data_IF_859222380760
#
_entry.id   IF_859222380760
#
_cell.length_a   1.000
_cell.length_b   1.000
_cell.length_c   1.000
_cell.angle_alpha   90.00
_cell.angle_beta   90.00
_cell.angle_gamma   90.00
#
_symmetry.space_group_name_H-M   'P 1'
#
loop_
_entity.id
_entity.type
_entity.pdbx_description
1 polymer ?
#
# COMPACT_ATOMS: atom_id res chain seq x y z
N UNK A 1 -25.16 13.25 9.28
CA UNK A 1 -23.85 12.77 9.56
C UNK A 1 -22.97 11.88 9.14
N UNK A 2 -23.22 11.14 9.04
CA UNK A 2 -22.28 10.70 8.44
C UNK A 2 -22.29 10.95 6.55
N UNK A 3 -22.84 11.61 5.75
CA UNK A 3 -22.10 11.91 4.56
C UNK A 3 -21.80 13.32 4.67
N UNK A 4 -22.03 13.75 6.08
CA UNK A 4 -20.96 15.02 6.36
C UNK A 4 -19.71 14.90 6.83
N UNK A 5 -19.18 13.72 7.32
CA UNK A 5 -18.20 13.33 7.70
C UNK A 5 -17.19 12.77 6.47
N UNK A 6 -18.13 11.99 5.56
CA UNK A 6 -17.46 11.78 4.26
C UNK A 6 -17.21 13.01 3.78
N UNK A 7 -17.84 14.00 3.63
CA UNK A 7 -17.47 15.31 3.02
C UNK A 7 -16.25 16.13 3.67
N UNK A 8 -16.10 15.84 4.83
CA UNK A 8 -14.41 16.83 5.64
C UNK A 8 -13.66 15.34 5.53
N UNK A 9 -14.05 14.11 5.52
CA UNK A 9 -13.27 13.32 5.04
C UNK A 9 -11.48 13.30 4.23
N UNK A 10 -10.68 13.50 5.09
CA UNK A 10 -9.49 14.46 3.70
C UNK A 10 -8.42 12.78 3.35
N UNK A 11 -8.67 11.50 3.84
CA UNK A 11 -7.94 10.92 3.71
C UNK A 11 -8.57 10.53 1.87
N UNK A 12 -7.93 11.10 0.55
CA UNK A 12 -8.43 10.69 -0.60
C UNK A 12 -8.57 9.17 -0.80
N UNK A 13 -7.22 8.49 -0.34
CA UNK A 13 -7.14 7.02 -0.68
C UNK A 13 -8.15 5.89 -0.83
N UNK A 14 -8.86 6.34 0.55
CA UNK A 14 -10.36 5.26 0.91
C UNK A 14 -11.48 5.69 1.21
N UNK A 15 -11.43 7.26 1.04
CA UNK A 15 -12.90 7.87 0.58
C UNK A 15 -13.99 6.72 0.53
N UNK A 16 -14.10 6.54 -0.81
CA UNK A 16 -15.20 5.41 -1.40
C UNK A 16 -15.71 4.55 -0.37
N UNK A 17 -14.42 3.61 0.26
CA UNK A 17 -15.24 2.75 1.32
C UNK A 17 -16.37 3.80 2.56
N UNK A 18 -16.62 5.12 3.06
CA UNK A 18 -17.23 5.27 3.22
C UNK A 18 -18.70 6.10 3.17
N UNK A 19 -18.54 5.75 1.75
CA UNK A 19 -19.84 6.26 0.70
C UNK A 19 -21.15 5.15 1.54
N UNK A 20 -20.82 3.62 1.84
CA UNK A 20 -21.52 2.65 1.65
C UNK A 20 -23.06 3.34 2.29
N UNK A 21 -22.67 3.67 3.90
CA UNK A 21 -23.66 4.02 4.73
C UNK A 21 -24.81 4.69 3.99
N UNK A 22 -24.27 5.56 3.07
CA UNK A 22 -24.54 7.27 2.75
C UNK A 22 -26.22 5.99 1.43
N UNK A 23 -25.08 5.27 0.71
CA UNK A 23 -25.97 4.60 -0.59
C UNK A 23 -27.11 4.27 -0.13
N UNK A 24 -26.68 3.31 1.58
CA UNK A 24 -27.94 1.90 1.95
C UNK A 24 -29.41 3.34 2.07
N UNK A 25 -28.69 4.26 3.11
CA UNK A 25 -29.91 5.24 3.37
C UNK A 25 -30.70 6.06 2.48
N UNK A 26 -29.49 6.47 1.13
CA UNK A 26 -30.47 6.92 -0.23
C UNK A 26 -31.55 5.62 -0.59
N UNK A 27 -31.14 4.90 -0.85
CA UNK A 27 -31.59 3.47 -1.58
C UNK A 27 -33.01 2.94 -0.65
N UNK A 28 -32.62 2.99 0.84
CA UNK A 28 -34.08 3.30 1.61
C UNK A 28 -35.12 4.05 1.24
N UNK A 29 -34.67 5.32 1.57
CA UNK A 29 -35.46 6.63 0.57
C UNK A 29 -36.27 6.44 -0.28
N UNK A 30 -35.42 5.98 -0.90
CA UNK A 30 -35.78 6.20 -2.34
C UNK A 30 -37.12 4.99 -2.52
N UNK A 31 -36.85 3.86 -1.68
CA UNK A 31 -38.15 3.09 -1.55
C UNK A 31 -39.26 3.59 -1.09
N UNK A 32 -38.85 4.72 0.02
CA UNK A 32 -40.20 5.16 0.63
C UNK A 32 -40.68 6.21 -0.20
N UNK A 33 -39.84 6.54 -0.97
CA UNK A 33 -40.33 7.99 -1.67
C UNK A 33 -40.93 7.04 -3.11
N UNK A 34 -40.67 6.57 -3.57
CA UNK A 34 -41.49 5.36 -4.91
C UNK A 34 -42.87 4.68 -4.07
N UNK A 35 -42.89 4.60 -2.89
CA UNK A 35 -44.02 4.21 -2.27
C UNK A 35 -45.38 5.05 -2.27
N UNK A 36 -44.19 6.17 -1.67
CA UNK A 36 -45.43 7.02 -1.50
C UNK A 36 -46.17 7.84 -3.10
N UNK A 37 -45.05 8.19 -3.93
CA UNK A 37 -45.44 8.31 -5.37
C UNK A 37 -46.75 7.21 -6.11
N UNK A 38 -46.65 5.79 -5.36
CA UNK A 38 -47.58 4.88 -5.63
C UNK A 38 -48.81 4.96 -4.73
N UNK A 39 -48.91 5.81 -3.66
CA UNK A 39 -50.19 5.98 -2.78
C UNK A 39 -50.87 7.27 -3.85
N UNK A 40 -49.83 7.97 -4.22
CA UNK A 40 -50.49 9.35 -4.47
C UNK A 40 -50.99 9.05 -5.99
N UNK A 41 -50.56 8.50 -6.66
CA UNK A 41 -51.13 7.59 -8.25
C UNK A 41 -51.55 6.14 -8.65
N UNK A 42 -52.29 6.09 -6.87
CA UNK A 42 -52.95 5.19 -7.27
C UNK A 42 -54.44 5.51 -7.08
N UNK A 43 -54.53 6.22 -8.24
CA UNK A 43 -56.39 6.61 -8.39
C UNK A 43 -57.32 5.81 -7.58
N UNK A 44 -57.94 6.56 -7.63
CA UNK A 44 -59.63 5.85 -6.89
C UNK A 44 -59.90 4.95 -8.08
N UNK A 45 -60.01 4.34 -8.68
CA UNK A 45 -60.11 3.26 -9.85
C UNK A 45 -59.64 1.83 -10.08
N UNK A 46 -58.75 2.07 -9.13
CA UNK A 46 -57.78 0.41 -9.69
C UNK A 46 -57.63 0.21 -8.61
N UNK A 47 -57.30 -1.55 -8.76
CA UNK A 47 -57.52 -2.48 -7.73
C UNK A 47 -55.88 -2.74 -7.24
N UNK A 48 -55.90 -2.58 -5.83
CA UNK A 48 -54.54 -3.05 -5.21
C UNK A 48 -54.25 -4.16 -5.67
N UNK A 49 -54.26 -4.98 -6.32
CA UNK A 49 -53.26 -6.12 -7.18
C UNK A 49 -52.72 -5.58 -8.27
N UNK A 50 -53.28 -4.27 -9.25
CA UNK A 50 -52.70 -4.15 -10.41
C UNK A 50 -51.81 -2.65 -9.77
N UNK A 51 -52.28 -2.09 -8.96
CA UNK A 51 -51.18 -1.31 -8.31
C UNK A 51 -50.07 -1.59 -7.63
N UNK A 52 -50.08 -2.71 -7.22
CA UNK A 52 -48.88 -3.79 -6.91
C UNK A 52 -48.30 -4.07 -8.07
N UNK A 53 -48.67 -4.61 -9.06
CA UNK A 53 -48.12 -4.93 -9.76
C UNK A 53 -47.36 -3.71 -10.98
N UNK A 54 -47.75 -2.79 -10.89
CA UNK A 54 -47.19 -1.90 -11.55
C UNK A 54 -46.15 -1.34 -10.71
N UNK A 55 -46.15 -1.08 -9.41
CA UNK A 55 -44.75 -0.56 -8.34
C UNK A 55 -44.11 -1.59 -9.02
N UNK A 56 -44.28 -3.08 -8.61
CA UNK A 56 -42.86 -4.07 -8.82
C UNK A 56 -42.79 -3.60 -10.00
N UNK A 57 -43.54 -3.60 -11.64
CA UNK A 57 -42.55 -3.13 -12.88
C UNK A 57 -41.47 -1.84 -12.64
N UNK A 58 -42.57 -0.63 -12.05
CA UNK A 58 -41.44 0.30 -11.62
C UNK A 58 -40.13 0.10 -11.03
N UNK A 59 -40.36 -0.35 -9.95
CA UNK A 59 -39.13 -0.75 -9.14
C UNK A 59 -38.31 -1.76 -9.88
N UNK A 60 -38.88 -2.72 -10.21
CA UNK A 60 -37.83 -3.72 -11.09
C UNK A 60 -37.08 -2.60 -12.44
N UNK A 61 -37.91 -2.06 -13.18
CA UNK A 61 -37.00 -1.49 -14.59
C UNK A 61 -36.23 -0.47 -13.67
N UNK A 62 -36.57 0.03 -12.63
CA UNK A 62 -35.99 1.48 -12.21
C UNK A 62 -34.01 0.15 -11.51
N UNK A 63 -34.63 -0.38 -10.94
CA UNK A 63 -33.53 -1.36 -10.36
C UNK A 63 -32.52 -2.21 -11.40
N UNK A 64 -32.97 -2.58 -12.35
CA UNK A 64 -32.28 -2.99 -13.82
C UNK A 64 -31.77 -2.13 -14.37
N UNK A 65 -32.58 -0.92 -14.64
CA UNK A 65 -31.47 0.09 -15.53
C UNK A 65 -30.71 0.57 -15.01
N UNK A 66 -30.50 1.04 -13.45
CA UNK A 66 -29.34 1.01 -12.54
C UNK A 66 -28.32 0.20 -12.58
N UNK A 67 -28.79 -1.02 -12.28
CA UNK A 67 -27.30 -2.16 -12.60
C UNK A 67 -26.83 -2.43 -13.63
N UNK A 68 -27.80 -2.51 -15.25
CA UNK A 68 -27.41 -2.26 -16.26
C UNK A 68 -26.73 -1.38 -16.55
N UNK A 69 -26.51 0.10 -16.19
CA UNK A 69 -25.86 1.19 -16.05
C UNK A 69 -24.95 1.55 -15.30
N UNK A 70 -24.34 0.85 -14.20
CA UNK A 70 -23.42 0.72 -13.55
C UNK A 70 -22.51 -0.61 -13.56
N UNK A 71 -23.09 -1.63 -14.06
CA UNK A 71 -22.61 -2.80 -14.27
C UNK A 71 -21.04 -2.60 -14.77
N UNK A 72 -20.69 -1.93 -15.62
CA UNK A 72 -19.63 -1.87 -16.69
C UNK A 72 -18.43 -1.45 -15.86
N UNK A 73 -19.00 -0.12 -14.61
CA UNK A 73 -17.68 0.61 -14.10
C UNK A 73 -17.60 -0.29 -13.21
N UNK A 74 -18.27 -0.48 -12.08
CA UNK A 74 -18.25 -1.20 -10.95
C UNK A 74 -18.03 -2.80 -11.06
N UNK A 75 -18.07 -3.40 -12.07
CA UNK A 75 -17.64 -4.89 -12.18
C UNK A 75 -15.95 -5.23 -11.72
N UNK A 76 -15.67 -5.17 -10.66
CA UNK A 76 -14.48 -5.68 -10.62
C UNK A 76 -13.41 -7.16 -10.49
N UNK A 77 -14.02 -7.95 -11.42
CA UNK A 77 -14.30 -9.15 -11.51
C UNK A 77 -12.41 -9.36 -11.82
N UNK A 78 -11.85 -8.45 -12.68
CA UNK A 78 -10.54 -8.35 -12.97
C UNK A 78 -9.57 -7.28 -12.60
N UNK A 79 -9.93 -7.04 -11.56
CA UNK A 79 -9.39 -6.42 -10.21
C UNK A 79 -8.32 -6.77 -9.38
N UNK A 80 -7.48 -7.36 -9.62
CA UNK A 80 -6.47 -8.17 -8.76
C UNK A 80 -5.50 -7.09 -8.20
N UNK A 81 -5.06 -6.02 -8.51
CA UNK A 81 -4.16 -5.10 -8.27
C UNK A 81 -3.43 -5.14 -6.52
N UNK A 82 -4.44 -5.16 -5.47
CA UNK A 82 -3.81 -5.20 -4.51
C UNK A 82 -3.71 -7.16 -4.19
N UNK A 83 -3.77 -7.70 -4.66
CA UNK A 83 -3.43 -9.36 -4.70
C UNK A 83 -1.87 -9.77 -5.11
N UNK A 84 -1.64 -9.16 -6.65
CA UNK A 84 -0.71 -9.06 -7.34
C UNK A 84 0.41 -8.20 -6.62
N UNK A 85 -0.02 -6.87 -5.96
CA UNK A 85 1.27 -6.12 -6.01
C UNK A 85 1.73 -6.68 -4.54
N UNK A 86 0.61 -7.38 -3.61
CA UNK A 86 1.05 -8.30 -2.59
C UNK A 86 1.88 -9.34 -2.87
N UNK A 87 1.25 -10.64 -4.06
CA UNK A 87 2.52 -10.92 -4.09
C UNK A 87 3.91 -11.12 -4.47
N UNK A 88 3.62 -10.19 -5.42
CA UNK A 88 4.96 -9.83 -6.10
C UNK A 88 6.34 -9.26 -4.86
N UNK A 89 5.78 -8.33 -4.21
CA UNK A 89 6.54 -8.24 -2.74
C UNK A 89 7.22 -9.11 -2.20
N UNK A 90 6.09 -9.82 -1.43
CA UNK A 90 6.67 -11.34 -0.44
C UNK A 90 7.16 -12.35 -1.38
N UNK A 91 7.06 -12.32 -2.55
CA UNK A 91 8.03 -13.38 -4.21
C UNK A 91 9.43 -13.07 -3.46
N UNK A 92 9.38 -11.54 -3.50
CA UNK A 92 10.89 -10.99 -3.90
C UNK A 92 11.57 -11.61 -2.27
N UNK A 93 11.07 -11.55 -0.86
CA UNK A 93 11.45 -11.53 0.05
C UNK A 93 12.10 -13.06 0.85
N UNK A 94 13.49 -13.47 0.85
CA UNK A 94 13.42 -14.88 1.49
C UNK A 94 12.95 -15.10 3.13
N UNK A 95 13.02 -16.21 3.31
CA UNK A 95 12.53 -16.64 4.38
C UNK A 95 13.13 -16.09 5.81
N UNK A 96 12.06 -16.00 6.82
CA UNK A 96 12.51 -15.58 8.27
C UNK A 96 12.47 -13.40 8.04
N UNK A 97 12.44 -13.39 6.39
CA UNK A 97 12.72 -11.61 5.96
C UNK A 97 12.21 -10.86 7.12
N UNK A 98 12.34 -9.65 7.10
CA UNK A 98 11.90 -8.36 7.79
C UNK A 98 11.59 -7.77 6.51
N UNK A 99 10.04 -7.13 6.34
CA UNK A 99 9.88 -6.01 5.64
C UNK A 99 9.53 -4.88 6.74
N UNK A 100 9.96 -3.61 6.22
CA UNK A 100 9.53 -2.56 6.65
C UNK A 100 9.47 -1.99 5.62
N UNK A 101 7.97 -0.74 5.98
CA UNK A 101 7.27 0.10 5.02
C UNK A 101 6.48 1.24 5.89
N UNK A 102 6.52 2.08 5.29
CA UNK A 102 5.35 3.00 5.31
C UNK A 102 3.78 2.87 4.20
N UNK A 103 4.44 2.18 3.21
CA UNK A 103 2.91 2.32 2.30
C UNK A 103 1.84 1.60 2.97
N UNK A 104 0.89 2.42 2.95
CA UNK A 104 -0.48 1.71 3.77
C UNK A 104 -0.71 1.00 2.24
N UNK A 105 -1.08 0.94 0.97
CA UNK A 105 -0.88 -0.09 0.29
C UNK A 105 0.07 -1.91 -0.30
N UNK A 106 0.71 -1.78 0.84
CA UNK A 106 1.43 -3.02 1.40
C UNK A 106 0.78 -3.44 2.68
N UNK A 107 0.51 -2.75 3.35
CA UNK A 107 0.80 -2.83 4.92
C UNK A 107 -0.86 -3.65 5.17
N UNK A 108 -2.06 -2.65 4.61
CA UNK A 108 -3.26 -2.74 4.61
C UNK A 108 -3.89 -4.46 4.26
N UNK A 109 -3.51 -4.61 2.41
CA UNK A 109 -3.58 -5.98 1.57
C UNK A 109 -2.85 -7.21 2.71
N UNK A 110 -1.26 -6.86 3.16
CA UNK A 110 -0.50 -7.85 3.35
C UNK A 110 -1.50 -8.30 5.13
N UNK A 111 -1.99 -7.42 6.00
CA UNK A 111 -2.95 -8.15 7.05
C UNK A 111 -3.77 -9.17 6.34
N UNK A 112 -4.30 -8.97 5.28
CA UNK A 112 -5.39 -10.32 4.79
C UNK A 112 -4.72 -11.36 4.17
N UNK A 113 -3.65 -11.01 3.04
CA UNK A 113 -2.80 -12.47 3.03
C UNK A 113 -2.31 -12.99 3.84
N UNK A 114 -1.58 -12.72 5.00
CA UNK A 114 -0.98 -13.12 6.20
C UNK A 114 -1.99 -13.81 7.16
N UNK A 115 -2.69 -13.35 7.36
CA UNK A 115 -4.09 -13.67 8.76
C UNK A 115 -4.95 -14.22 8.04
N UNK A 116 -5.49 -13.95 7.01
CA UNK A 116 -6.52 -14.58 6.30
C UNK A 116 -6.28 -15.55 5.22
N UNK A 117 -5.36 -15.54 4.87
CA UNK A 117 -4.86 -16.16 3.18
C UNK A 117 -3.76 -17.48 3.56
N UNK A 118 -3.42 -16.72 5.01
CA UNK A 118 -2.35 -17.74 5.70
C UNK A 118 -0.72 -17.58 4.26
N UNK A 119 -0.23 -16.83 3.59
CA UNK A 119 0.62 -16.40 3.12
C UNK A 119 1.73 -16.13 3.36
N UNK A 120 2.86 -17.14 3.21
CA UNK A 120 4.34 -16.19 3.50
C UNK A 120 4.48 -15.68 5.55
N UNK A 121 3.45 -16.82 6.12
CA UNK A 121 3.31 -16.10 7.46
C UNK A 121 5.28 -16.27 8.02
N UNK A 122 6.16 -16.75 7.35
CA UNK A 122 7.46 -16.41 7.71
C UNK A 122 8.13 -15.30 7.63
N UNK A 123 7.56 -14.37 6.76
CA UNK A 123 7.95 -13.30 6.74
C UNK A 123 7.51 -11.89 7.58
N UNK A 124 8.15 -11.61 8.45
CA UNK A 124 7.57 -10.43 9.38
C UNK A 124 7.20 -8.83 8.55
N UNK A 125 6.43 -8.35 8.28
CA UNK A 125 5.96 -7.13 7.92
C UNK A 125 5.52 -6.07 8.83
N UNK A 126 6.49 -5.37 8.89
CA UNK A 126 6.41 -4.05 10.10
C UNK A 126 6.06 -2.77 9.34
N UNK A 127 4.93 -2.44 9.84
CA UNK A 127 4.72 -0.39 8.81
C UNK A 127 4.98 0.10 10.08
N UNK A 128 5.85 1.22 9.52
CA UNK A 128 6.64 2.58 10.52
C UNK A 128 5.67 3.42 11.03
N UNK A 129 4.09 3.63 10.17
CA UNK A 129 3.41 4.69 10.64
C UNK A 129 2.79 3.73 11.90
N UNK A 130 2.09 3.11 11.93
CA UNK A 130 2.10 2.13 13.23
C UNK A 130 2.88 1.54 14.32
N UNK A 131 3.75 1.95 14.13
CA UNK A 131 5.11 1.91 15.17
C UNK A 131 4.79 3.23 16.09
N UNK A 132 3.92 4.26 15.35
CA UNK A 132 4.10 5.16 15.93
C UNK A 132 1.95 5.30 16.99
N UNK A 133 1.65 4.36 16.84
CA UNK A 133 0.85 3.30 18.13
C UNK A 133 0.98 2.47 18.76
N UNK A 134 0.28 2.87 19.81
CA UNK A 134 1.03 2.04 21.28
C UNK A 134 0.12 0.44 21.17
N UNK A 135 -1.23 0.48 20.50
CA UNK A 135 -1.61 -0.79 20.37
C UNK A 135 -1.40 -1.71 19.74
N UNK A 136 -0.35 -0.86 18.83
CA UNK A 136 0.34 -1.93 17.32
C UNK A 136 1.45 -3.18 18.25
N UNK A 137 2.32 -2.36 18.93
CA UNK A 137 2.83 -3.00 19.64
C UNK A 137 2.29 -4.36 20.27
N UNK A 138 1.23 -4.62 21.10
CA UNK A 138 0.20 -5.66 21.79
C UNK A 138 -0.18 -6.19 20.17
N UNK A 139 -0.52 -6.12 18.81
CA UNK A 139 -0.51 -7.15 17.93
C UNK A 139 1.14 -7.32 17.12
N UNK A 140 1.99 -6.45 17.51
CA UNK A 140 3.54 -7.18 17.30
C UNK A 140 3.52 -8.43 17.96
N UNK A 141 3.45 -8.59 19.59
CA UNK A 141 3.93 -9.16 20.42
C UNK A 141 3.12 -10.39 19.87
N UNK A 142 1.63 -10.29 19.47
CA UNK A 142 1.01 -11.63 19.18
C UNK A 142 1.25 -12.41 18.18
N UNK A 143 1.82 -11.71 17.10
CA UNK A 143 2.04 -11.72 15.65
C UNK A 143 3.72 -12.52 15.43
N UNK A 144 4.78 -11.52 16.16
CA UNK A 144 5.84 -12.07 16.04
C UNK A 144 6.71 -11.48 17.38
N UNK A 145 6.14 -12.87 18.74
CA UNK A 145 6.81 -12.57 19.67
C UNK A 145 8.60 -12.69 19.91
N UNK A 146 9.31 -13.36 19.02
CA UNK A 146 10.69 -13.18 18.92
C UNK A 146 11.50 -12.05 18.72
N UNK A 147 11.05 -11.18 17.44
CA UNK A 147 11.12 -9.94 17.33
C UNK A 147 10.99 -8.72 18.20
N UNK A 148 9.62 -8.41 19.15
CA UNK A 148 9.66 -8.17 20.46
C UNK A 148 10.99 -8.20 21.15
N UNK A 149 11.02 -9.94 21.44
CA UNK A 149 11.74 -10.15 22.33
C UNK A 149 13.54 -9.55 21.69
N UNK A 150 13.86 -9.53 20.97
CA UNK A 150 15.19 -9.21 20.39
C UNK A 150 15.51 -7.77 20.57
N UNK A 151 14.11 -6.83 20.31
CA UNK A 151 14.66 -5.61 20.72
C UNK A 151 13.72 -5.22 21.92
N UNK A 152 13.39 -5.82 22.95
CA UNK A 152 12.70 -5.73 23.51
C UNK A 152 12.56 -4.28 24.80
N UNK A 153 14.10 -4.18 25.06
CA UNK A 153 14.25 -2.98 25.86
C UNK A 153 14.18 -1.58 24.87
N UNK A 154 14.58 -1.66 23.86
CA UNK A 154 14.29 -0.12 22.73
C UNK A 154 13.14 -0.05 22.53
N UNK A 155 12.32 -1.17 22.51
CA UNK A 155 10.61 -1.35 21.81
C UNK A 155 10.13 -0.61 23.29
N UNK A 156 10.09 -1.46 24.51
CA UNK A 156 9.64 -1.12 25.84
C UNK A 156 9.99 0.77 26.50
N UNK A 157 11.62 1.38 25.79
CA UNK A 157 11.76 2.01 26.66
C UNK A 157 10.95 3.35 25.60
N UNK A 158 10.89 3.00 24.07
CA UNK A 158 10.02 3.57 23.18
C UNK A 158 8.08 3.71 23.71
N UNK A 159 7.74 2.11 23.86
CA UNK A 159 6.37 2.26 23.84
C UNK A 159 5.98 2.99 25.54
N UNK A 160 6.99 3.17 26.57
CA UNK A 160 6.32 3.96 27.33
C UNK A 160 6.56 5.29 27.39
N UNK A 161 7.17 5.81 26.29
CA UNK A 161 7.39 7.14 25.80
C UNK A 161 6.32 7.64 24.95
N UNK A 162 5.81 6.55 24.29
CA UNK A 162 4.56 6.84 23.13
C UNK A 162 3.48 7.02 24.04
N UNK A 163 2.96 6.05 24.96
CA UNK A 163 1.79 6.24 25.73
C UNK A 163 1.97 7.37 26.63
N UNK A 164 2.70 7.98 27.11
CA UNK A 164 2.98 9.24 27.17
C UNK A 164 2.55 10.13 26.71
N UNK A 165 2.74 10.22 25.59
CA UNK A 165 2.76 10.95 24.39
C UNK A 165 1.09 11.01 23.70
N UNK A 166 0.59 9.95 24.05
CA UNK A 166 -1.32 9.67 23.61
C UNK A 166 -1.90 10.19 24.59
N UNK A 167 -1.18 10.19 25.65
CA UNK A 167 -1.98 10.35 26.93
C UNK A 167 -1.95 12.52 26.71
N UNK A 168 -1.15 12.94 26.19
CA UNK A 168 -1.18 14.71 26.53
C UNK A 168 0.10 15.01 25.18
N UNK A 169 -0.38 14.92 23.97
CA UNK A 169 0.30 15.74 22.71
C UNK A 169 0.74 16.65 23.12
N UNK A 170 0.00 17.77 23.79
CA UNK A 170 0.65 18.99 24.11
C UNK A 170 1.54 19.21 24.84
N UNK A 171 2.17 18.57 26.05
CA UNK A 171 2.90 18.59 26.60
C UNK A 171 4.00 18.54 25.66
N UNK A 172 4.09 17.27 24.65
CA UNK A 172 5.31 17.49 24.16
C UNK A 172 5.47 18.08 23.24
N UNK A 173 4.18 18.41 22.28
CA UNK A 173 4.19 19.90 21.11
C UNK A 173 5.15 21.04 21.85
N UNK A 174 4.78 21.27 23.00
CA UNK A 174 5.19 22.54 24.11
C UNK A 174 7.03 22.27 24.02
N UNK A 175 7.13 21.41 24.28
CA UNK A 175 8.85 20.50 25.12
C UNK A 175 9.47 19.93 24.08
N UNK A 176 10.34 20.88 23.72
CA UNK A 176 11.37 20.35 22.58
C UNK A 176 12.52 19.36 23.41
N UNK A 177 12.36 18.98 24.75
CA UNK A 177 13.29 17.47 25.28
C UNK A 177 12.41 16.68 25.05
N UNK A 178 10.82 16.41 25.51
CA UNK A 178 9.95 15.39 25.56
C UNK A 178 10.09 14.88 24.06
N UNK A 179 10.10 16.05 22.76
CA UNK A 179 10.07 15.78 21.51
C UNK A 179 10.79 15.09 20.88
N UNK A 180 12.28 15.83 21.06
CA UNK A 180 13.79 14.91 21.30
C UNK A 180 14.26 13.22 21.70
N UNK A 181 13.11 13.42 23.42
CA UNK A 181 13.48 11.86 23.73
C UNK A 181 12.88 11.03 23.11
N UNK A 182 11.55 11.16 22.71
CA UNK A 182 10.62 9.90 21.90
C UNK A 182 10.75 10.03 20.72
N UNK A 183 11.40 11.06 20.30
CA UNK A 183 11.88 10.74 18.67
C UNK A 183 13.64 9.85 18.76
N UNK A 184 14.32 10.27 19.19
CA UNK A 184 15.49 9.52 19.35
C UNK A 184 15.27 7.92 19.93
N UNK A 185 14.30 7.72 20.93
CA UNK A 185 13.93 6.20 21.41
C UNK A 185 13.07 5.70 20.20
N UNK A 186 12.53 6.24 19.37
CA UNK A 186 12.00 5.86 17.84
C UNK A 186 13.03 5.51 17.43
N UNK A 187 14.23 6.17 16.51
CA UNK A 187 14.72 5.74 16.06
C UNK A 187 15.89 5.04 16.57
N UNK A 188 16.25 4.72 17.80
CA UNK A 188 16.63 3.53 18.56
C UNK A 188 15.86 2.30 18.72
N UNK A 189 14.85 2.48 18.67
CA UNK A 189 14.28 0.86 18.61
C UNK A 189 14.32 0.14 16.99
N UNK A 190 13.89 1.25 16.06
CA UNK A 190 14.00 0.99 14.62
C UNK A 190 15.22 0.27 14.39
N UNK A 191 16.25 1.34 14.86
CA UNK A 191 17.77 0.54 14.58
C UNK A 191 18.13 -0.40 15.13
N UNK A 192 17.48 -1.33 16.38
CA UNK A 192 17.27 -2.61 17.12
C UNK A 192 16.63 -3.26 16.47
N UNK A 193 15.42 -3.10 15.96
CA UNK A 193 14.63 -3.85 15.03
C UNK A 193 15.68 -4.48 13.40
N UNK A 194 15.70 -3.49 12.99
CA UNK A 194 16.67 -3.91 11.80
C UNK A 194 17.89 -4.15 12.19
N UNK A 195 18.87 -4.29 13.11
CA UNK A 195 20.17 -4.89 12.94
C UNK A 195 19.76 -6.23 13.82
N UNK A 196 19.09 -6.26 14.96
CA UNK A 196 18.66 -7.44 15.33
C UNK A 196 18.05 -9.15 14.25
N UNK A 197 17.02 -8.43 13.68
CA UNK A 197 16.42 -9.09 12.48
C UNK A 197 17.26 -9.15 11.37
N UNK A 198 18.14 -8.65 11.37
CA UNK A 198 19.52 -9.08 10.37
C UNK A 198 20.31 -10.06 10.53
N UNK A 199 20.41 -10.35 11.50
CA UNK A 199 20.74 -11.64 12.23
C UNK A 199 20.14 -12.65 12.36
N UNK A 200 18.81 -12.38 11.68
CA UNK A 200 17.62 -13.89 11.85
C UNK A 200 17.21 -13.95 10.27
N UNK A 201 17.45 -13.46 9.29
CA UNK A 201 16.88 -13.15 7.81
C UNK A 201 17.09 -12.12 7.05
N UNK A 202 17.24 -11.73 5.78
CA UNK A 202 17.50 -10.76 5.22
C UNK A 202 16.37 -9.25 5.39
N UNK A 203 17.21 -8.00 5.33
CA UNK A 203 15.93 -7.01 5.59
C UNK A 203 15.36 -6.58 4.62
N UNK A 204 14.14 -6.30 4.19
CA UNK A 204 13.77 -4.97 2.97
C UNK A 204 13.00 -4.30 3.47
N UNK A 205 13.00 -2.73 2.84
CA UNK A 205 12.30 -1.86 2.82
C UNK A 205 11.37 -1.93 1.78
N UNK A 206 10.61 -0.90 1.52
CA UNK A 206 9.75 -0.08 0.35
C UNK A 206 9.97 1.05 0.13
N UNK A 207 10.04 1.71 -0.78
CA UNK A 207 11.02 2.97 -1.70
C UNK A 207 10.49 3.87 -1.01
N UNK A 208 8.96 4.43 -0.32
CA UNK A 208 8.22 5.57 0.46
C UNK A 208 9.25 5.71 1.88
N UNK A 209 9.77 4.61 1.70
CA UNK A 209 10.94 4.69 3.53
C UNK A 209 12.08 5.47 3.28
N UNK A 210 12.53 5.56 1.69
CA UNK A 210 13.50 6.59 1.34
C UNK A 210 12.99 8.15 0.76
N UNK A 211 11.36 8.41 0.79
CA UNK A 211 11.12 9.73 0.50
C UNK A 211 11.43 10.44 1.52
N UNK A 212 12.08 11.93 0.89
CA UNK A 212 12.13 12.86 2.02
C UNK A 212 10.66 13.36 2.77
N UNK A 213 10.54 12.49 3.85
CA UNK A 213 9.54 13.23 5.09
C UNK A 213 9.60 13.51 6.00
N UNK A 214 9.74 14.67 6.70
CA UNK A 214 10.11 15.05 8.08
C UNK A 214 9.84 14.53 9.35
N UNK A 215 9.08 13.30 8.91
CA UNK A 215 8.88 12.19 10.10
C UNK A 215 9.78 11.16 10.33
N UNK A 216 10.46 10.42 8.98
CA UNK A 216 11.71 9.91 9.17
C UNK A 216 12.56 10.06 8.72
N UNK A 217 13.03 11.29 8.33
CA UNK A 217 14.25 11.77 7.78
C UNK A 217 15.78 11.45 8.66
N UNK A 218 15.47 10.84 10.24
CA UNK A 218 16.68 10.18 10.53
C UNK A 218 16.49 8.60 10.38
N UNK A 219 15.91 8.02 10.47
CA UNK A 219 15.68 6.76 9.82
C UNK A 219 16.13 6.22 8.73
N UNK A 220 15.52 7.17 7.64
CA UNK A 220 15.89 7.13 6.30
C UNK A 220 17.67 7.39 6.27
N UNK A 221 18.31 8.68 6.81
CA UNK A 221 19.36 8.61 7.18
C UNK A 221 20.32 7.31 7.23
N UNK A 222 19.91 7.11 8.51
CA UNK A 222 20.59 5.80 9.40
C UNK A 222 21.04 4.67 8.27
N UNK A 223 19.91 4.33 7.85
CA UNK A 223 19.71 3.16 6.64
C UNK A 223 20.67 3.22 5.48
N UNK A 224 20.23 4.40 4.51
CA UNK A 224 21.30 4.95 3.40
C UNK A 224 22.50 4.85 3.75
N UNK A 225 23.22 5.56 5.20
CA UNK A 225 24.33 5.66 5.62
C UNK A 225 25.02 4.11 5.81
N UNK A 226 24.72 3.36 6.23
CA UNK A 226 24.69 2.16 6.95
C UNK A 226 24.76 0.86 6.10
N UNK A 227 23.54 1.07 5.24
CA UNK A 227 23.35 -0.34 4.00
C UNK A 227 23.49 0.49 2.20
N UNK A 228 24.02 -0.99 1.85
CA UNK A 228 23.62 -0.82 0.22
C UNK A 228 22.22 -1.01 0.09
N UNK A 229 21.85 0.06 -0.67
CA UNK A 229 19.84 -0.27 -1.02
C UNK A 229 19.94 -1.32 -2.50
N UNK A 230 19.63 -2.55 -2.07
CA UNK A 230 19.91 -3.73 -3.23
C UNK A 230 18.61 -3.88 -4.22
N UNK A 231 18.37 -3.34 -4.89
CA UNK A 231 16.74 -3.48 -5.64
C UNK A 231 16.56 -4.91 -5.96
N UNK A 232 15.79 -5.71 -5.12
CA UNK A 232 15.50 -6.94 -5.62
C UNK A 232 13.65 -6.76 -5.48
N UNK A 233 12.99 -7.54 -6.99
CA UNK A 233 11.75 -7.07 -6.98
C UNK A 233 11.18 -5.56 -6.92
N UNK A 234 10.30 -5.41 -5.90
CA UNK A 234 9.64 -4.34 -5.21
C UNK A 234 10.10 -3.42 -4.45
N UNK A 235 11.43 -4.35 -3.72
CA UNK A 235 11.81 -3.72 -2.38
C UNK A 235 12.91 -3.67 -2.57
N UNK A 236 13.46 -2.87 -1.86
CA UNK A 236 15.39 -3.24 -1.64
C UNK A 236 15.66 -3.67 -0.42
N UNK A 237 16.43 -4.81 -0.66
CA UNK A 237 17.20 -5.37 0.57
C UNK A 237 18.33 -4.79 0.84
N UNK A 238 19.07 -4.62 2.36
CA UNK A 238 19.86 -3.78 3.08
C UNK A 238 20.52 -4.41 3.30
N UNK A 239 21.75 -4.71 2.57
CA UNK A 239 22.70 -5.18 2.39
C UNK A 239 24.13 -4.67 3.40
N UNK A 240 24.68 -5.08 3.67
CA UNK A 240 26.00 -4.87 5.13
C UNK A 240 27.31 -4.20 3.86
N UNK A 241 27.20 -4.85 2.95
CA UNK A 241 28.43 -4.13 2.28
C UNK A 241 28.18 -3.82 0.76
N UNK A 242 29.04 -3.01 0.47
CA UNK A 242 29.15 -2.58 -0.95
C UNK A 242 29.43 -3.59 -2.16
N UNK A 243 29.30 -4.93 -1.92
CA UNK A 243 29.44 -5.61 -3.38
C UNK A 243 28.29 -5.26 -4.44
N UNK A 244 28.60 -6.35 -5.19
CA UNK A 244 27.65 -6.81 -6.09
C UNK A 244 26.50 -7.90 -5.61
N UNK A 245 25.44 -7.83 -5.30
CA UNK A 245 24.67 -8.50 -4.82
C UNK A 245 23.69 -9.11 -6.05
N UNK A 246 23.85 -10.28 -6.55
CA UNK A 246 23.55 -11.05 -7.26
C UNK A 246 21.97 -11.57 -7.36
N UNK A 247 20.41 -10.49 -7.10
CA UNK A 247 19.59 -11.11 -6.54
C UNK A 247 18.69 -11.78 -8.32
N UNK A 248 17.63 -12.80 -7.23
CA UNK A 248 16.89 -13.21 -8.71
C UNK A 248 16.32 -12.45 -9.10
N UNK A 249 15.98 -12.54 -10.53
CA UNK A 249 15.22 -12.18 -11.30
C UNK A 249 13.53 -12.43 -11.31
N UNK A 250 12.79 -11.32 -10.43
CA UNK A 250 11.16 -12.15 -9.75
C UNK A 250 10.55 -11.62 -11.06
N UNK A 251 9.29 -12.86 -11.56
CA UNK A 251 8.50 -12.11 -12.63
C UNK A 251 7.21 -11.49 -11.92
N UNK A 252 7.22 -9.94 -12.15
CA UNK A 252 5.99 -9.53 -11.36
C UNK A 252 4.28 -9.88 -12.10
N UNK A 253 3.66 -9.90 -12.03
CA UNK A 253 2.25 -9.84 -12.16
C UNK A 253 2.06 -8.91 -12.60
N UNK A 254 1.07 -8.15 -13.18
CA UNK A 254 0.70 -7.10 -13.32
C UNK A 254 -0.81 -6.74 -14.50
N UNK A 255 -1.40 -8.05 -13.72
CA UNK A 255 -2.64 -7.78 -14.52
C UNK A 255 -3.69 -6.77 -13.79
N UNK A 256 -4.18 -5.73 -15.20
CA UNK A 256 -5.13 -4.87 -15.02
C UNK A 256 -4.18 -4.05 -14.59
N UNK A 257 -2.89 -3.67 -14.14
CA UNK A 257 -2.12 -2.53 -13.75
C UNK A 257 -1.87 -1.77 -14.86
N UNK A 258 -1.64 -2.42 -16.03
CA UNK A 258 -1.15 -1.62 -17.18
C UNK A 258 -1.61 -1.98 -18.69
N UNK A 259 -2.16 -2.71 -18.13
CA UNK A 259 -2.61 -3.93 -19.95
C UNK A 259 -4.24 -3.12 -20.50
N UNK A 260 -4.76 -2.14 -20.26
CA UNK A 260 -5.93 -1.80 -20.18
C UNK A 260 -7.34 -2.42 -19.66
N UNK A 261 -7.15 -3.73 -19.23
CA UNK A 261 -8.06 -4.21 -18.59
C UNK A 261 -8.84 -4.04 -17.84
N UNK A 262 -8.24 -3.04 -16.58
CA UNK A 262 -8.97 -2.20 -15.57
C UNK A 262 -8.41 -1.27 -16.05
N UNK A 263 -9.46 -0.02 -15.99
CA UNK A 263 -9.12 1.73 -15.76
C UNK A 263 -8.99 2.29 -14.82
N UNK A 264 -8.09 3.16 -14.32
CA UNK A 264 -7.80 4.10 -13.67
C UNK A 264 -8.19 5.34 -13.53
N UNK A 265 -8.80 6.34 -12.97
CA UNK A 265 -8.76 7.79 -13.02
C UNK A 265 -7.55 8.46 -13.15
N UNK A 266 -6.69 9.33 -13.66
CA UNK A 266 -5.35 9.98 -13.71
C UNK A 266 -5.03 9.79 -12.00
N UNK A 267 -5.43 10.50 -11.31
CA UNK A 267 -5.51 10.86 -9.53
C UNK A 267 -5.58 9.77 -8.68
N UNK A 268 -5.96 8.39 -9.68
CA UNK A 268 -6.41 7.02 -8.35
C UNK A 268 -5.26 6.86 -8.00
N UNK A 269 -5.23 6.13 -6.70
CA UNK A 269 -4.05 5.64 -5.72
C UNK A 269 -3.00 4.82 -6.92
N UNK A 270 -4.30 3.41 -7.68
CA UNK A 270 -3.01 2.71 -8.40
C UNK A 270 -2.06 3.61 -9.84
N UNK A 271 -2.81 4.64 -10.44
CA UNK A 271 -1.77 4.74 -10.59
C UNK A 271 -0.90 5.61 -10.15
N UNK A 272 -0.69 6.81 -8.90
CA UNK A 272 -0.02 7.62 -8.08
C UNK A 272 0.84 7.07 -7.13
N UNK A 273 0.53 5.72 -6.95
CA UNK A 273 1.35 4.93 -6.05
C UNK A 273 1.62 3.79 -6.44
N UNK A 274 0.82 2.56 -7.10
CA UNK A 274 1.47 1.37 -7.25
C UNK A 274 2.37 1.16 -8.83
N UNK A 275 1.54 1.82 -9.85
CA UNK A 275 2.25 1.49 -10.49
C UNK A 275 3.38 2.81 -10.60
N UNK A 276 3.61 3.85 -9.75
CA UNK A 276 4.67 4.44 -9.33
C UNK A 276 5.71 3.65 -8.87
N UNK A 277 5.34 3.04 -7.66
CA UNK A 277 6.47 1.72 -7.23
C UNK A 277 6.79 0.53 -8.10
N UNK A 278 6.38 0.35 -9.35
CA UNK A 278 6.68 -0.61 -9.58
C UNK A 278 7.78 -0.23 -10.81
N UNK A 279 6.99 1.20 -11.40
CA UNK A 279 8.42 1.73 -12.57
C UNK A 279 9.11 2.06 -11.86
N UNK A 280 9.27 2.69 -10.42
CA UNK A 280 10.33 3.08 -9.91
C UNK A 280 11.09 2.05 -9.95
N UNK A 281 10.83 0.77 -9.14
CA UNK A 281 11.72 0.27 -8.61
C UNK A 281 12.40 -0.75 -9.99
N UNK A 282 11.74 -1.47 -11.18
CA UNK A 282 12.02 -1.39 -12.39
C UNK A 282 13.41 -0.63 -12.54
N UNK A 283 13.26 1.16 -12.71
CA UNK A 283 14.63 2.03 -13.29
C UNK A 283 15.27 1.69 -12.04
N UNK A 284 15.26 1.39 -10.99
CA UNK A 284 16.34 0.95 -9.89
C UNK A 284 17.15 -0.35 -9.82
N UNK A 285 16.15 -1.16 -10.44
CA UNK A 285 16.99 -2.37 -10.94
C UNK A 285 17.82 -1.93 -11.62
N UNK A 286 17.20 -1.77 -12.88
CA UNK A 286 18.20 -0.99 -14.08
C UNK A 286 19.19 -0.40 -13.65
N UNK A 287 19.24 1.00 -13.09
CA UNK A 287 20.71 1.39 -12.51
C UNK A 287 21.74 0.54 -11.51
N UNK A 288 20.93 0.22 -11.08
CA UNK A 288 22.19 -0.76 -9.88
C UNK A 288 22.69 -2.05 -10.77
N UNK A 289 22.21 -2.75 -11.52
CA UNK A 289 22.77 -3.68 -12.51
C UNK A 289 23.75 -2.93 -13.67
N UNK A 290 23.23 -1.54 -14.04
CA UNK A 290 24.36 -1.04 -14.99
C UNK A 290 25.44 -0.98 -14.55
N UNK A 291 25.60 -0.33 -12.51
CA UNK A 291 26.22 0.31 -12.28
C UNK A 291 27.10 -0.61 -11.64
N UNK A 292 26.80 -1.95 -11.74
CA UNK A 292 27.90 -3.10 -11.71
C UNK A 292 28.14 -3.54 -12.89
N UNK A 293 28.30 -3.19 -14.33
CA UNK A 293 28.20 -3.30 -15.19
C UNK A 293 27.64 -4.75 -15.84
N UNK A 294 26.20 -4.88 -15.37
CA UNK A 294 25.79 -6.04 -15.63
C UNK A 294 24.63 -5.46 -16.60
N UNK A 295 25.13 -5.03 -18.20
CA UNK A 295 24.31 -4.00 -18.90
C UNK A 295 23.10 -4.73 -19.78
N UNK A 296 23.05 -6.18 -19.94
CA UNK A 296 22.13 -7.01 -20.67
C UNK A 296 21.49 -7.38 -19.89
N UNK A 297 21.10 -7.30 -18.67
CA UNK A 297 20.26 -7.28 -17.54
C UNK A 297 19.71 -5.61 -16.92
N UNK A 298 20.12 -4.97 -17.00
CA UNK A 298 20.18 -3.28 -17.08
C UNK A 298 18.86 -3.29 -18.02
N UNK A 299 18.96 -3.76 -19.67
CA UNK A 299 18.04 -3.24 -20.60
C UNK A 299 16.93 -3.95 -20.03
N UNK A 300 16.98 -5.14 -19.91
CA UNK A 300 15.66 -6.17 -19.48
C UNK A 300 15.07 -5.17 -18.82
N UNK A 301 15.42 -4.05 -17.29
CA UNK A 301 14.50 -4.07 -15.99
C UNK A 301 14.27 -3.21 -16.72
N UNK A 302 15.19 -1.96 -17.91
CA UNK A 302 13.93 -0.51 -18.34
C UNK A 302 13.46 -0.80 -19.13
N UNK A 303 13.38 -1.78 -20.18
CA UNK A 303 12.12 -2.77 -21.12
C UNK A 303 11.22 -2.60 -20.19
N UNK A 304 10.98 -3.51 -19.19
CA UNK A 304 9.83 -4.19 -18.27
C UNK A 304 9.38 -2.06 -17.71
N UNK A 305 10.09 -1.59 -17.50
CA UNK A 305 9.60 -0.25 -16.87
C UNK A 305 8.89 0.55 -18.10
N UNK A 306 9.06 0.53 -19.21
CA UNK A 306 8.66 1.04 -20.57
C UNK A 306 7.56 0.40 -20.63
N UNK A 307 7.10 -0.79 -20.74
CA UNK A 307 6.47 -1.90 -20.96
C UNK A 307 5.10 -0.72 -20.21
N UNK A 308 5.27 -0.52 -18.82
CA UNK A 308 4.65 0.12 -17.84
C UNK A 308 4.16 1.45 -18.07
N UNK A 309 5.53 2.01 -18.40
CA UNK A 309 4.78 3.14 -18.60
C UNK A 309 5.75 3.70 -19.76
N UNK A 310 5.46 3.77 -21.12
CA UNK A 310 6.58 4.57 -22.14
C UNK A 310 7.09 5.90 -21.68
N UNK A 311 6.33 6.78 -21.22
CA UNK A 311 6.68 8.15 -20.91
C UNK A 311 8.57 8.53 -19.51
N UNK A 312 9.35 6.71 -19.46
CA UNK A 312 9.41 7.19 -18.54
C UNK A 312 10.88 7.86 -18.74
N UNK A 313 11.22 8.82 -18.66
CA UNK A 313 12.34 9.33 -19.14
C UNK A 313 13.69 8.52 -19.04
N UNK A 314 13.40 8.33 -17.74
CA UNK A 314 14.79 7.77 -16.60
C UNK A 314 14.98 6.44 -17.55
N UNK A 315 14.05 5.91 -17.37
CA UNK A 315 14.46 4.33 -18.30
C UNK A 315 14.82 4.42 -19.84
N UNK A 316 14.30 5.39 -20.30
CA UNK A 316 14.78 4.85 -21.86
C UNK A 316 16.52 5.91 -22.07
N UNK A 317 16.63 6.78 -20.87
CA UNK A 317 18.51 7.24 -20.69
C UNK A 317 19.24 5.81 -20.14
N UNK A 318 18.58 5.04 -19.47
CA UNK A 318 19.30 3.65 -18.55
C UNK A 318 19.47 3.00 -19.77
N UNK A 319 18.02 2.86 -20.33
CA UNK A 319 18.42 1.99 -22.03
C UNK A 319 19.45 2.10 -23.08
N UNK A 320 19.42 3.30 -23.39
CA UNK A 320 20.42 3.93 -24.29
C UNK A 320 21.95 3.95 -23.94
N UNK A 321 22.02 4.37 -22.32
CA UNK A 321 23.50 4.26 -21.95
C UNK A 321 23.75 2.79 -21.81
N UNK A 322 23.11 1.25 -21.46
CA UNK A 322 23.65 0.35 -20.87
C UNK A 322 23.83 -0.35 -22.68
N UNK A 323 22.56 0.13 -23.47
CA UNK A 323 22.85 -0.80 -24.76
C UNK A 323 24.01 0.05 -25.68
N UNK A 324 24.19 0.86 -25.20
CA UNK A 324 25.70 2.01 -25.95
C UNK A 324 27.31 1.43 -25.38
N UNK A 325 27.22 0.66 -23.95
CA UNK A 325 27.82 -0.33 -23.39
C UNK A 325 28.20 -1.54 -23.76
N UNK A 326 26.92 -2.41 -24.71
CA UNK A 326 27.31 -3.57 -25.22
C UNK A 326 27.79 -3.05 -26.64
N UNK A 327 27.32 -2.42 -27.47
CA UNK A 327 27.97 -1.88 -28.75
C UNK A 327 29.12 -1.63 -28.78
N UNK A 328 29.58 -1.41 -27.73
CA UNK A 328 31.70 -1.06 -27.62
C UNK A 328 31.93 -2.03 -26.37
N UNK A 329 32.45 -3.06 -26.53
CA UNK A 329 32.33 -3.94 -25.44
C UNK A 329 33.87 -3.32 -25.17
#
# INVERSE_FOLDING_TARGET
ANLAYDLSYEIAEDKNAYYLPVFISIAISAGFGIRWLIQLAAVKSMSFAKSLAVAAIAVLLTSATAFTANWPFNNRRHYFIAHDYVENLLSAIESNGLLLTQDWQVASPMFYAQQIEQLRRDVKVVDANLLRRSWYFDYLRRTYPDLIERSREKIEMFVEDLKAWERDPAAFKSNALLTQKISTAFLEMIQSIVTNESGVGPVYITRDLLLPDTTNGEVTRWLSQNYQLVPQGLLFNLAKDSGFHDSPDVRLETRGLADGTVRFEQDDVVNLKILSAYTSMLINRGRYLAAFNQHERAIIAFQEALALDPNLAAAREGLAQSTAKLSNP
#
